data_IF_624664428320
#
_entry.id   IF_624664428320
#
_cell.length_a   1.000
_cell.length_b   1.000
_cell.length_c   1.000
_cell.angle_alpha   90.00
_cell.angle_beta   90.00
_cell.angle_gamma   90.00
#
_symmetry.space_group_name_H-M   'P 1'
#
loop_
_entity.id
_entity.type
_entity.pdbx_description
1 polymer ?
#
# COMPACT_ATOMS: atom_id res chain seq x y z
N UNK A 1 -6.65 -4.58 10.67
CA UNK A 1 -6.09 -5.30 9.75
C UNK A 1 -5.59 -6.54 11.09
N UNK A 2 -6.35 -7.16 11.17
CA UNK A 2 -6.05 -8.33 12.27
C UNK A 2 -4.77 -8.86 12.65
N UNK A 3 -4.11 -9.00 10.68
CA UNK A 3 -2.92 -9.91 10.57
C UNK A 3 -1.50 -8.90 10.73
N UNK A 4 -1.81 -8.09 10.88
CA UNK A 4 -0.72 -6.80 11.98
C UNK A 4 -0.62 -6.96 13.38
N UNK A 5 -1.68 -7.34 13.78
CA UNK A 5 -1.35 -7.19 15.30
C UNK A 5 -1.09 -8.03 15.95
N UNK A 6 -1.85 -9.21 15.26
CA UNK A 6 -2.30 -10.82 15.97
C UNK A 6 -0.95 -11.64 15.21
N UNK A 7 -0.58 -11.28 13.67
CA UNK A 7 -0.09 -12.46 12.59
C UNK A 7 1.41 -12.92 13.82
N UNK A 8 1.78 -14.29 13.52
CA UNK A 8 2.87 -14.55 13.80
C UNK A 8 3.62 -14.46 12.34
N UNK A 9 5.37 -14.22 12.50
CA UNK A 9 6.21 -14.64 11.41
C UNK A 9 6.46 -16.07 11.03
N UNK A 10 6.11 -16.25 9.88
CA UNK A 10 6.37 -17.53 9.78
C UNK A 10 7.33 -17.85 8.10
N UNK A 11 8.03 -18.92 7.87
CA UNK A 11 8.84 -18.83 6.67
C UNK A 11 8.22 -19.44 5.47
N UNK A 12 7.37 -18.99 4.28
CA UNK A 12 7.00 -18.90 3.35
C UNK A 12 8.12 -19.73 1.77
N UNK A 13 7.43 -20.62 1.32
CA UNK A 13 8.18 -21.04 0.16
C UNK A 13 7.26 -20.45 -0.99
N UNK A 14 7.64 -19.33 -1.78
CA UNK A 14 7.74 -19.26 -2.82
C UNK A 14 6.98 -20.13 -4.14
N UNK A 15 6.15 -20.28 -4.50
CA UNK A 15 5.52 -21.85 -5.39
C UNK A 15 5.11 -21.28 -6.57
N UNK A 16 4.94 -19.63 -7.01
CA UNK A 16 5.14 -19.18 -8.40
C UNK A 16 5.34 -17.34 -8.13
N UNK A 17 6.10 -17.29 -9.28
CA UNK A 17 5.99 -15.76 -8.88
C UNK A 17 6.45 -15.48 -10.94
N UNK A 18 5.90 -14.01 -11.16
CA UNK A 18 5.76 -14.33 -12.49
C UNK A 18 7.38 -13.62 -13.22
N UNK A 19 7.70 -14.21 -14.10
CA UNK A 19 8.55 -14.88 -15.13
C UNK A 19 9.32 -13.30 -15.69
N UNK A 20 8.57 -12.26 -15.70
CA UNK A 20 8.81 -11.46 -15.85
C UNK A 20 7.84 -10.34 -15.17
N UNK A 21 9.17 -9.37 -14.53
CA UNK A 21 8.44 -8.09 -14.32
C UNK A 21 8.35 -6.98 -14.79
N UNK A 22 9.03 -7.07 -16.48
CA UNK A 22 8.82 -5.81 -17.51
C UNK A 22 7.62 -4.95 -17.92
N UNK A 23 7.80 -3.92 -17.14
CA UNK A 23 6.45 -3.02 -17.98
C UNK A 23 6.05 -2.06 -16.91
N UNK A 24 5.02 -1.26 -16.97
CA UNK A 24 4.97 0.40 -16.01
C UNK A 24 4.08 -0.17 -14.54
N UNK A 25 3.40 -1.70 -14.46
CA UNK A 25 3.06 -2.31 -13.77
C UNK A 25 3.69 -2.14 -12.29
N UNK A 26 3.22 -1.56 -11.49
CA UNK A 26 3.86 -0.90 -9.93
C UNK A 26 3.67 -2.35 -8.73
N UNK A 27 2.39 -3.22 -8.73
CA UNK A 27 2.22 -4.69 -8.20
C UNK A 27 1.95 -5.59 -9.43
N UNK A 28 3.22 -6.74 -8.51
CA UNK A 28 2.82 -8.44 -9.38
C UNK A 28 1.77 -8.89 -8.18
N UNK A 29 1.49 -10.03 -8.33
CA UNK A 29 0.85 -11.12 -7.42
C UNK A 29 2.29 -12.14 -8.04
N UNK A 30 2.60 -12.46 -6.18
CA UNK A 30 2.95 -13.34 -5.91
C UNK A 30 2.39 -14.67 -5.59
N UNK A 31 2.35 -16.05 -5.30
CA UNK A 31 1.90 -17.49 -4.69
C UNK A 31 3.18 -17.93 -3.59
N UNK A 32 2.75 -17.92 -2.82
CA UNK A 32 3.42 -18.52 -1.67
C UNK A 32 2.16 -19.59 -0.98
N UNK A 33 3.90 -20.60 -0.37
CA UNK A 33 2.79 -21.73 -0.14
C UNK A 33 3.42 -22.03 1.63
N UNK A 34 2.88 -22.27 2.68
CA UNK A 34 2.25 -22.80 3.87
C UNK A 34 2.07 -23.91 4.65
N UNK A 35 2.22 -24.74 4.80
CA UNK A 35 1.46 -26.01 5.91
C UNK A 35 0.11 -26.66 4.50
N UNK A 36 0.62 -26.51 3.39
CA UNK A 36 -0.41 -27.38 2.50
C UNK A 36 -1.03 -26.21 2.28
N UNK A 37 -0.91 -24.80 2.39
CA UNK A 37 -1.81 -23.76 2.25
C UNK A 37 -1.18 -22.43 0.91
N UNK A 38 -2.57 -22.07 0.16
CA UNK A 38 -1.43 -21.15 -0.88
C UNK A 38 -1.94 -19.90 -1.09
N UNK A 39 -1.44 -18.87 -0.40
CA UNK A 39 -1.62 -17.07 -0.33
C UNK A 39 -0.99 -16.44 -1.67
N UNK A 40 -1.70 -15.59 -1.87
CA UNK A 40 -1.57 -14.48 -2.91
C UNK A 40 -1.02 -13.99 -1.78
N UNK A 41 -0.26 -12.56 -2.23
CA UNK A 41 1.22 -11.63 -1.87
C UNK A 41 1.08 -10.80 -2.90
N UNK A 42 0.89 -9.53 -2.65
CA UNK A 42 1.18 -8.50 -3.81
C UNK A 42 2.19 -7.80 -3.36
N UNK A 43 3.10 -8.10 -4.11
CA UNK A 43 4.74 -7.51 -4.30
C UNK A 43 4.99 -6.75 -5.75
N UNK A 44 6.36 -5.75 -4.95
CA UNK A 44 6.83 -4.70 -6.46
C UNK A 44 7.26 -5.33 -7.57
N UNK A 45 7.58 -4.77 -8.62
CA UNK A 45 8.25 -5.17 -9.78
C UNK A 45 10.02 -5.47 -9.06
N UNK A 46 10.53 -4.58 -8.70
CA UNK A 46 11.69 -4.39 -7.66
C UNK A 46 12.13 -5.99 -7.02
N UNK A 47 11.36 -6.51 -6.08
CA UNK A 47 10.45 -7.56 -4.65
C UNK A 47 10.83 -9.10 -6.72
N UNK A 48 10.19 -8.67 -7.44
CA UNK A 48 9.84 -10.07 -8.35
C UNK A 48 11.28 -9.94 -8.78
N UNK A 49 12.03 -9.63 -9.49
CA UNK A 49 12.86 -9.36 -10.19
C UNK A 49 14.30 -9.51 -8.81
N UNK A 50 13.95 -9.87 -8.03
CA UNK A 50 14.94 -9.81 -6.77
C UNK A 50 15.16 -11.76 -6.21
N UNK A 51 14.10 -11.89 -6.40
CA UNK A 51 13.85 -13.54 -5.79
C UNK A 51 13.12 -14.57 -6.66
N UNK A 52 12.54 -15.23 -6.97
CA UNK A 52 12.76 -16.93 -7.72
C UNK A 52 11.33 -17.80 -6.90
N UNK A 53 11.19 -18.51 -7.77
CA UNK A 53 10.66 -19.39 -7.17
C UNK A 53 11.17 -20.77 -6.32
N UNK A 54 10.66 -21.14 -5.08
CA UNK A 54 11.82 -21.68 -4.70
C UNK A 54 12.17 -21.47 -3.30
N UNK A 55 12.56 -19.81 -3.42
CA UNK A 55 12.73 -18.97 -2.34
C UNK A 55 12.15 -19.05 -0.79
N UNK A 56 12.61 -19.10 0.24
CA UNK A 56 11.86 -18.87 1.46
C UNK A 56 12.15 -17.60 2.34
N UNK A 57 10.86 -17.22 2.01
CA UNK A 57 10.47 -15.79 2.89
C UNK A 57 9.71 -15.79 3.84
N UNK A 58 10.08 -14.64 4.68
CA UNK A 58 9.51 -14.57 6.35
C UNK A 58 8.05 -13.64 5.43
N UNK A 59 6.79 -13.94 6.24
CA UNK A 59 5.90 -13.76 6.07
C UNK A 59 5.11 -13.09 7.68
N UNK A 60 4.22 -12.33 7.77
CA UNK A 60 3.55 -12.60 8.72
C UNK A 60 2.47 -13.24 8.30
N UNK A 61 1.61 -14.37 9.33
CA UNK A 61 0.49 -14.89 9.09
C UNK A 61 -0.17 -15.20 9.82
N UNK A 62 -1.90 -14.96 9.97
CA UNK A 62 -2.67 -14.94 11.09
C UNK A 62 -3.64 -15.95 10.57
N UNK A 63 -4.06 -17.21 11.45
CA UNK A 63 -4.54 -18.30 11.10
C UNK A 63 -6.03 -17.72 10.85
N UNK A 64 -6.67 -18.30 10.33
CA UNK A 64 -8.02 -18.29 9.33
C UNK A 64 -8.23 -17.14 8.64
N UNK A 65 -6.92 -16.45 8.21
CA UNK A 65 -6.99 -14.85 7.52
C UNK A 65 -6.12 -15.81 5.87
N UNK A 66 -6.88 -15.38 4.81
CA UNK A 66 -6.54 -15.86 3.64
C UNK A 66 -5.49 -14.96 2.82
N UNK A 67 -4.56 -13.63 3.79
CA UNK A 67 -3.87 -12.60 3.90
C UNK A 67 -2.55 -12.43 4.31
N UNK A 68 -1.75 -12.69 3.74
CA UNK A 68 -0.32 -12.28 4.17
C UNK A 68 0.25 -10.91 4.09
N UNK A 69 1.42 -10.63 5.24
CA UNK A 69 2.01 -9.14 5.21
C UNK A 69 3.26 -9.55 5.25
N UNK A 70 4.11 -8.31 4.67
CA UNK A 70 5.71 -8.40 4.99
C UNK A 70 5.84 -7.80 6.45
N UNK A 71 6.95 -8.62 7.17
CA UNK A 71 7.12 -8.19 8.61
C UNK A 71 6.99 -6.55 8.86
N UNK A 72 7.92 -5.60 7.78
CA UNK A 72 7.72 -4.15 7.73
C UNK A 72 6.65 -3.48 7.25
N UNK A 73 5.45 -4.26 6.75
CA UNK A 73 4.33 -3.73 5.84
C UNK A 73 3.53 -3.23 7.24
N UNK A 74 3.32 -2.01 7.05
CA UNK A 74 2.97 -0.84 7.73
C UNK A 74 1.69 0.18 6.86
N UNK A 75 0.26 -0.94 7.14
CA UNK A 75 -1.09 -0.44 6.11
C UNK A 75 -1.67 1.15 6.41
N UNK A 76 -1.26 1.29 7.91
CA UNK A 76 -1.68 2.89 8.07
C UNK A 76 -1.00 3.85 7.57
N UNK A 77 0.21 3.52 7.11
CA UNK A 77 0.84 4.96 6.57
C UNK A 77 0.54 5.96 5.19
N UNK A 78 -0.33 5.00 4.35
CA UNK A 78 -1.12 5.51 3.14
C UNK A 78 -2.37 6.45 3.16
N UNK A 79 -2.87 6.36 4.37
CA UNK A 79 -4.08 7.42 5.34
C UNK A 79 -3.63 8.63 5.46
N UNK A 80 -2.10 8.83 5.84
CA UNK A 80 -2.23 10.18 6.30
C UNK A 80 -1.30 10.69 5.22
N UNK A 81 -1.24 10.26 4.12
CA UNK A 81 -0.49 11.24 2.87
C UNK A 81 -2.12 11.48 2.35
N UNK A 82 -2.88 10.57 2.09
CA UNK A 82 -4.19 11.10 1.36
C UNK A 82 -4.59 12.06 2.56
N UNK A 83 -4.93 12.28 3.79
CA UNK A 83 -5.08 13.41 4.75
C UNK A 83 -4.62 14.58 4.57
N UNK A 84 -2.92 14.36 4.22
CA UNK A 84 -2.36 15.95 4.57
C UNK A 84 -2.61 16.60 3.49
N UNK A 85 -2.73 15.66 2.07
CA UNK A 85 -3.12 16.33 1.15
C UNK A 85 -4.34 17.10 0.84
N UNK A 86 -5.17 16.15 1.28
CA UNK A 86 -6.86 17.06 1.24
C UNK A 86 -6.81 18.33 2.40
N UNK A 87 -6.35 18.50 3.48
CA UNK A 87 -6.16 19.57 4.21
C UNK A 87 -5.16 20.29 3.66
N UNK A 88 -4.42 20.22 2.89
CA UNK A 88 -3.39 21.37 2.24
C UNK A 88 -4.30 21.75 1.23
N UNK A 89 -4.85 21.08 0.08
CA UNK A 89 -6.29 21.57 -0.54
C UNK A 89 -7.27 22.68 -0.02
N UNK A 90 -7.84 21.75 0.60
CA UNK A 90 -8.66 22.68 1.65
C UNK A 90 -8.61 24.20 2.44
N UNK A 91 -7.36 23.75 2.56
CA UNK A 91 -6.26 25.63 3.02
C UNK A 91 -6.12 26.42 1.92
N UNK A 92 -6.09 25.98 0.69
CA UNK A 92 -5.61 26.98 -0.66
C UNK A 92 -7.23 27.11 -0.99
N UNK A 93 -8.45 26.48 -0.85
CA UNK A 93 -9.54 26.90 -1.35
C UNK A 93 -10.02 27.92 -0.34
N UNK A 94 -9.74 27.59 0.71
CA UNK A 94 -10.23 28.16 1.99
C UNK A 94 -9.81 29.90 1.46
N UNK A 95 -8.07 29.89 1.98
CA UNK A 95 -7.25 31.05 0.81
C UNK A 95 -7.65 32.04 0.42
N UNK A 96 -7.85 31.24 -1.29
CA UNK A 96 -7.95 31.85 -2.02
C UNK A 96 -9.60 32.19 -2.50
N UNK A 97 -10.95 31.76 -1.69
CA UNK A 97 -11.82 31.74 -1.44
C UNK A 97 -12.51 33.03 -0.72
N UNK A 98 -11.83 33.03 0.53
CA UNK A 98 -12.07 34.39 1.48
C UNK A 98 -11.18 35.47 1.36
N UNK A 99 -9.88 35.23 0.94
CA UNK A 99 -8.99 36.47 1.28
C UNK A 99 -9.21 37.07 -0.11
N UNK A 100 -9.65 36.81 -1.30
CA UNK A 100 -10.05 37.49 -2.08
C UNK A 100 -11.09 38.06 -2.40
N UNK A 101 -11.74 38.66 -1.43
CA UNK A 101 -12.46 39.53 -1.40
C UNK A 101 -12.47 40.18 -2.55
N UNK A 102 -13.23 40.63 -3.74
CA UNK A 102 -13.02 41.94 -4.40
C UNK A 102 -13.69 43.37 -3.74
N UNK A 103 -12.66 44.51 -3.93
CA UNK A 103 -12.70 45.28 -3.48
C UNK A 103 -14.23 45.68 -4.64
N UNK A 104 -15.15 45.28 -4.26
CA UNK A 104 -16.53 46.28 -5.01
C UNK A 104 -16.47 47.16 -4.51
N UNK A 105 -15.71 48.34 -4.87
CA UNK A 105 -15.78 50.09 -4.91
C UNK A 105 -17.52 50.06 -4.77
N UNK A 106 -17.64 50.41 -3.57
CA UNK A 106 -19.07 51.23 -3.52
C UNK A 106 -18.56 53.10 -4.27
N UNK A 107 -18.71 53.15 -5.01
CA UNK A 107 -18.71 54.25 -5.68
C UNK A 107 -19.84 54.04 -7.47
N UNK A 108 -21.24 54.25 -6.95
CA UNK A 108 -22.10 55.23 -8.04
C UNK A 108 -23.43 55.57 -7.40
N UNK A 109 -23.35 56.83 -7.10
CA UNK A 109 -24.37 57.46 -6.47
C UNK A 109 -25.15 58.26 -7.83
#
# INVERSE_FOLDING_TARGET
MEVYKHGKIVKMQIIDIPNSCLGTKSNYNMIVSYENLNFIKRISGNYCEAHNVGDIEELKYLNGSNIVLFPYENPRSKFYSVAFLGLVGLGILIWYGFLKKPLINSRDR
#
